data_IF_399499535272
#
_entry.id   IF_399499535272
#
_cell.length_a   1.000
_cell.length_b   1.000
_cell.length_c   1.000
_cell.angle_alpha   90.00
_cell.angle_beta   90.00
_cell.angle_gamma   90.00
#
_symmetry.space_group_name_H-M   'P 1'
#
loop_
_entity.id
_entity.type
_entity.pdbx_description
1 polymer ?
#
# COMPACT_ATOMS: atom_id res chain seq x y z
N UNK A 1 54.37 36.09 -30.94
CA UNK A 1 53.53 35.20 -31.14
C UNK A 1 52.55 34.22 -29.68
N UNK A 2 51.80 34.47 -29.63
CA UNK A 2 51.09 34.24 -28.50
C UNK A 2 49.93 33.20 -29.29
N UNK A 3 50.02 32.20 -28.96
CA UNK A 3 49.30 31.17 -29.22
C UNK A 3 48.05 31.00 -28.28
N UNK A 4 46.68 31.49 -28.46
CA UNK A 4 45.06 31.17 -28.19
C UNK A 4 44.93 30.13 -27.57
N UNK A 5 45.04 29.17 -26.73
CA UNK A 5 44.17 28.06 -26.02
C UNK A 5 42.76 28.51 -25.38
N UNK A 6 41.84 27.94 -27.11
CA UNK A 6 40.53 28.22 -26.12
C UNK A 6 39.93 26.47 -25.79
N UNK A 7 39.41 26.72 -24.35
CA UNK A 7 39.44 25.58 -23.70
C UNK A 7 37.67 25.50 -23.86
N UNK A 8 37.52 24.30 -24.51
CA UNK A 8 36.00 23.53 -24.89
C UNK A 8 35.55 23.17 -23.50
N UNK A 9 34.50 24.00 -22.75
CA UNK A 9 33.66 23.93 -21.98
C UNK A 9 32.63 23.33 -22.23
N UNK A 10 32.35 21.71 -22.30
CA UNK A 10 31.80 21.19 -22.64
C UNK A 10 29.84 21.14 -21.64
N UNK A 11 29.42 22.23 -21.56
CA UNK A 11 28.17 22.38 -20.92
C UNK A 11 27.34 21.26 -21.15
N UNK A 12 27.47 19.76 -19.95
CA UNK A 12 26.61 18.80 -19.53
C UNK A 12 25.84 19.07 -19.13
N UNK A 13 24.80 19.80 -19.69
CA UNK A 13 23.13 20.06 -19.12
C UNK A 13 22.61 18.29 -19.02
N UNK A 14 22.19 18.01 -17.62
CA UNK A 14 21.59 17.23 -17.49
C UNK A 14 19.89 17.50 -17.71
N UNK A 15 19.64 16.77 -18.65
CA UNK A 15 17.92 17.22 -18.68
C UNK A 15 17.16 16.81 -17.81
N UNK A 16 16.50 17.72 -17.03
CA UNK A 16 15.32 17.68 -15.99
C UNK A 16 14.12 16.59 -16.65
N UNK A 17 14.60 15.23 -16.19
CA UNK A 17 13.16 14.50 -16.47
C UNK A 17 11.93 15.17 -15.66
N UNK A 18 10.88 15.52 -16.25
CA UNK A 18 9.79 15.81 -16.04
C UNK A 18 8.55 14.67 -15.62
N UNK A 19 8.36 14.22 -14.64
CA UNK A 19 7.14 13.17 -14.06
C UNK A 19 5.73 14.20 -14.03
N UNK A 20 4.81 12.80 -14.28
CA UNK A 20 3.88 13.49 -14.51
C UNK A 20 2.56 12.08 -14.15
N UNK A 21 1.62 12.92 -13.38
CA UNK A 21 0.14 11.96 -12.96
C UNK A 21 -0.77 12.32 -13.94
N UNK A 22 -1.29 11.61 -14.54
CA UNK A 22 -2.56 11.17 -15.35
C UNK A 22 -3.54 10.30 -15.15
N UNK A 23 -4.51 10.81 -15.03
CA UNK A 23 -5.99 9.69 -14.91
C UNK A 23 -6.30 9.08 -16.20
N UNK A 24 -6.62 7.67 -16.00
CA UNK A 24 -6.69 6.80 -16.28
C UNK A 24 -8.22 5.84 -16.85
N UNK A 25 -8.74 6.35 -15.48
CA UNK A 25 -10.02 5.49 -15.30
C UNK A 25 -10.90 6.33 -13.72
N UNK A 26 -11.91 6.48 -13.73
CA UNK A 26 -12.81 6.61 -12.51
C UNK A 26 -13.90 5.57 -12.57
N UNK A 27 -13.87 4.76 -11.55
CA UNK A 27 -14.80 4.09 -11.00
C UNK A 27 -15.62 4.05 -9.93
N UNK A 28 -16.97 4.56 -10.67
CA UNK A 28 -18.48 4.65 -9.68
C UNK A 28 -19.26 3.35 -9.71
N UNK A 29 -19.86 3.29 -8.72
CA UNK A 29 -20.41 2.29 -8.32
C UNK A 29 -20.87 2.05 -6.82
N UNK A 30 -19.96 2.84 -6.06
CA UNK A 30 -19.94 2.73 -4.46
C UNK A 30 -21.22 4.00 -4.28
N UNK A 31 -22.29 3.85 -3.39
CA UNK A 31 -23.49 5.06 -2.95
C UNK A 31 -22.61 5.74 -1.68
N UNK A 32 -20.99 5.64 -1.04
CA UNK A 32 -20.97 6.48 -0.31
C UNK A 32 -19.64 6.56 -0.17
N UNK A 33 -19.21 7.30 0.36
CA UNK A 33 -17.52 7.04 0.89
C UNK A 33 -16.70 5.85 0.49
N UNK A 34 -15.65 6.01 -0.08
CA UNK A 34 -14.47 4.64 -0.08
C UNK A 34 -13.30 4.78 0.53
N UNK A 35 -13.02 3.67 1.39
CA UNK A 35 -12.10 3.91 2.29
C UNK A 35 -10.93 3.36 2.12
N UNK A 36 -10.94 2.21 1.15
CA UNK A 36 -9.97 1.53 1.04
C UNK A 36 -9.70 0.78 -0.24
N UNK A 37 -9.03 0.52 -0.85
CA UNK A 37 -8.72 0.58 -2.13
C UNK A 37 -7.51 -1.00 -2.04
N UNK A 38 -7.19 -2.35 -2.20
CA UNK A 38 -6.23 -3.09 -2.28
C UNK A 38 -6.24 -4.02 -4.01
N UNK A 39 -5.41 -4.21 -4.75
CA UNK A 39 -4.87 -5.17 -5.42
C UNK A 39 -4.46 -6.82 -5.17
N UNK A 40 -5.27 -6.91 -6.01
CA UNK A 40 -4.87 -9.06 -5.58
C UNK A 40 -3.27 -9.41 -6.16
N UNK A 41 -2.63 -9.91 -4.91
CA UNK A 41 -1.12 -9.98 -4.81
C UNK A 41 -0.46 -10.23 -6.18
N UNK A 42 -1.38 -11.44 -6.74
CA UNK A 42 -1.21 -12.61 -8.18
C UNK A 42 -1.85 -11.90 -9.28
N UNK A 43 -2.77 -10.83 -9.15
CA UNK A 43 -3.69 -10.86 -10.32
C UNK A 43 -3.38 -9.38 -10.51
N UNK A 44 -2.67 -8.53 -11.15
CA UNK A 44 -2.70 -6.72 -11.43
C UNK A 44 -4.19 -6.62 -12.18
N UNK A 45 -5.11 -7.45 -12.40
CA UNK A 45 -6.36 -7.35 -13.21
C UNK A 45 -7.66 -7.03 -12.24
N UNK A 46 -7.61 -7.48 -11.18
CA UNK A 46 -8.38 -7.45 -9.79
C UNK A 46 -7.92 -6.59 -8.62
N UNK A 47 -9.50 -5.81 -8.35
CA UNK A 47 -9.02 -5.12 -7.59
C UNK A 47 -10.38 -4.79 -6.08
N UNK A 48 -10.32 -4.88 -5.05
CA UNK A 48 -11.32 -4.74 -4.18
C UNK A 48 -11.26 -2.92 -3.51
N UNK A 49 -12.33 -2.92 -2.76
CA UNK A 49 -13.03 -1.56 -2.37
C UNK A 49 -13.59 -1.79 -1.40
N UNK A 50 -13.73 -1.10 -0.67
CA UNK A 50 -14.83 -1.26 0.06
C UNK A 50 -15.56 0.43 1.12
N UNK A 51 -16.98 0.68 1.06
CA UNK A 51 -17.26 1.64 1.54
C UNK A 51 -17.91 1.95 2.80
N UNK A 52 -18.31 2.86 3.09
CA UNK A 52 -19.51 3.38 4.15
C UNK A 52 -20.77 2.90 3.96
N UNK A 53 -21.24 2.71 2.55
CA UNK A 53 -22.07 2.09 1.68
C UNK A 53 -22.36 0.92 2.20
N UNK A 54 -21.32 0.21 3.14
CA UNK A 54 -21.15 -1.51 4.05
C UNK A 54 -21.06 -2.59 2.75
N UNK A 55 -20.89 -2.14 1.90
CA UNK A 55 -19.96 -3.03 0.25
C UNK A 55 -19.21 -3.46 -0.12
N UNK A 56 -18.60 -4.64 -0.21
CA UNK A 56 -17.10 -4.49 -0.77
C UNK A 56 -17.55 -4.77 -2.24
N UNK A 57 -16.60 -3.76 -3.44
CA UNK A 57 -17.13 -4.25 -4.73
C UNK A 57 -15.25 -4.96 -5.31
N UNK A 58 -15.28 -5.71 -5.93
CA UNK A 58 -14.56 -6.51 -6.88
C UNK A 58 -14.70 -6.12 -8.67
N UNK A 59 -13.74 -5.34 -8.80
CA UNK A 59 -13.52 -4.53 -9.75
C UNK A 59 -11.71 -5.29 -11.21
N UNK A 60 -12.76 -5.87 -12.17
CA UNK A 60 -12.10 -6.86 -12.94
C UNK A 60 -11.38 -5.80 -13.87
N UNK A 61 -10.03 -5.35 -14.69
CA UNK A 61 -10.23 -4.65 -15.85
C UNK A 61 -10.29 -5.42 -17.19
N UNK A 62 -10.57 -4.98 -17.96
CA UNK A 62 -10.70 -5.64 -18.91
C UNK A 62 -9.53 -5.40 -19.45
N UNK A 63 -9.27 -6.31 -20.68
CA UNK A 63 -7.95 -6.25 -21.70
C UNK A 63 -8.90 -6.25 -23.19
N UNK A 64 -8.80 -5.25 -23.88
CA UNK A 64 -9.29 -4.92 -25.09
C UNK A 64 -8.24 -5.55 -25.89
N UNK A 65 -8.48 -7.01 -26.70
CA UNK A 65 -7.81 -7.06 -27.63
C UNK A 65 -8.37 -6.50 -28.46
N UNK A 66 -7.42 -5.79 -29.04
CA UNK A 66 -8.10 -5.43 -30.87
C UNK A 66 -7.56 -6.30 -31.59
N UNK A 67 -8.87 -7.00 -31.98
CA UNK A 67 -8.95 -7.51 -33.45
C UNK A 67 -7.94 -7.02 -34.35
N UNK A 68 -6.89 -7.72 -35.19
CA UNK A 68 -5.71 -7.41 -36.01
C UNK A 68 -6.57 -6.91 -37.55
N UNK A 69 -7.72 -7.16 -37.87
CA UNK A 69 -8.72 -7.28 -38.99
C UNK A 69 -9.04 -5.26 -38.80
N UNK A 70 -7.94 -4.20 -39.36
CA UNK A 70 -8.55 -3.66 -40.47
C UNK A 70 -7.65 -2.16 -40.29
N UNK A 71 -6.97 -2.08 -41.96
CA UNK A 71 -6.59 -1.03 -42.40
C UNK A 71 -5.31 -0.53 -41.85
N UNK A 72 -4.33 -0.22 -42.57
CA UNK A 72 -3.21 0.61 -42.95
C UNK A 72 -3.69 2.01 -43.39
N UNK A 73 -3.44 2.87 -42.23
CA UNK A 73 -3.41 4.23 -42.62
C UNK A 73 -4.03 5.34 -41.45
N UNK A 74 -3.71 4.91 -40.02
CA UNK A 74 -3.48 5.92 -39.40
C UNK A 74 -2.74 5.84 -37.73
N UNK A 75 -1.19 6.27 -37.99
CA UNK A 75 -0.65 6.45 -36.77
C UNK A 75 -1.27 7.56 -35.92
N UNK A 76 -2.34 6.62 -35.06
CA UNK A 76 -2.57 7.06 -33.91
C UNK A 76 -2.20 6.66 -32.53
N UNK A 77 -1.64 7.38 -31.96
CA UNK A 77 -1.14 7.35 -30.33
C UNK A 77 -1.79 6.25 -29.58
N UNK A 78 -0.99 4.49 -29.15
CA UNK A 78 -1.60 3.50 -28.69
C UNK A 78 -2.32 4.15 -27.26
N UNK A 79 -3.17 4.70 -27.60
CA UNK A 79 -3.74 4.94 -26.09
C UNK A 79 -4.39 3.46 -25.41
N UNK A 80 -3.83 2.69 -24.86
CA UNK A 80 -4.75 1.42 -24.41
C UNK A 80 -5.31 2.06 -23.02
N UNK A 81 -6.85 1.68 -23.50
CA UNK A 81 -7.64 2.31 -22.56
C UNK A 81 -7.66 1.37 -21.29
N UNK A 82 -8.02 1.85 -20.27
CA UNK A 82 -7.71 0.90 -18.94
C UNK A 82 -9.36 1.10 -18.17
N UNK A 83 -10.03 0.13 -18.30
CA UNK A 83 -11.43 -0.42 -18.70
C UNK A 83 -11.66 -1.24 -17.83
N UNK A 84 -12.33 -0.78 -15.94
CA UNK A 84 -12.60 -1.64 -15.20
C UNK A 84 -14.02 -2.13 -14.51
N UNK A 85 -14.52 -2.83 -14.66
CA UNK A 85 -15.88 -3.07 -14.38
C UNK A 85 -15.98 -3.79 -13.18
N UNK A 86 -17.55 -3.65 -12.42
CA UNK A 86 -17.31 -4.13 -11.36
C UNK A 86 -17.99 -5.38 -11.33
N UNK A 87 -17.64 -6.61 -10.98
CA UNK A 87 -17.56 -8.44 -11.65
C UNK A 87 -18.27 -8.82 -10.22
N UNK A 88 -18.14 -8.11 -8.85
CA UNK A 88 -18.89 -8.96 -7.82
C UNK A 88 -18.83 -7.43 -6.30
N UNK A 89 -20.27 -7.22 -5.89
CA UNK A 89 -20.18 -7.04 -5.25
C UNK A 89 -20.68 -7.74 -4.08
N UNK A 90 -20.07 -8.13 -2.48
CA UNK A 90 -20.54 -8.58 -1.39
C UNK A 90 -20.86 -7.57 -0.70
N UNK A 91 -22.08 -8.01 0.16
CA UNK A 91 -22.88 -7.32 0.72
C UNK A 91 -23.93 -8.16 2.28
N UNK A 92 -24.76 -7.79 2.79
CA UNK A 92 -25.64 -8.27 3.82
C UNK A 92 -24.66 -8.96 5.19
N UNK A 93 -23.10 -8.81 4.97
CA UNK A 93 -22.53 -9.35 6.22
C UNK A 93 -22.15 -8.65 7.18
N UNK A 94 -21.80 -7.45 6.55
CA UNK A 94 -21.37 -5.79 7.58
C UNK A 94 -23.13 -5.02 7.48
N UNK A 95 -22.61 -4.37 8.90
CA UNK A 95 -24.18 -3.84 9.50
C UNK A 95 -23.57 -2.27 9.39
N UNK A 96 -22.44 -1.95 9.71
CA UNK A 96 -21.82 -0.49 9.49
C UNK A 96 -20.51 -0.21 8.48
N UNK A 97 -19.85 0.84 8.22
CA UNK A 97 -18.76 1.33 7.33
C UNK A 97 -17.95 0.46 7.25
N UNK A 98 -17.85 -0.39 6.16
CA UNK A 98 -16.19 -1.24 5.89
C UNK A 98 -15.06 -0.46 5.62
N UNK A 99 -14.16 -0.50 6.81
CA UNK A 99 -13.02 0.99 6.98
C UNK A 99 -11.74 0.16 5.95
N UNK A 100 -11.55 -1.14 5.77
CA UNK A 100 -10.41 -1.56 5.29
C UNK A 100 -10.48 -3.03 4.47
N UNK A 101 -9.87 -3.26 3.77
CA UNK A 101 -10.04 -4.43 3.12
C UNK A 101 -8.23 -4.84 2.60
N UNK A 102 -7.90 -6.48 2.89
CA UNK A 102 -7.00 -6.76 2.70
C UNK A 102 -7.07 -8.20 1.99
N UNK A 103 -6.14 -8.83 0.80
CA UNK A 103 -5.83 -9.91 0.49
C UNK A 103 -5.13 -11.05 0.79
N UNK A 104 -5.45 -11.73 0.96
CA UNK A 104 -4.55 -13.35 1.70
C UNK A 104 -2.99 -12.93 0.52
N UNK A 105 -2.02 -13.07 0.47
CA UNK A 105 -0.79 -13.41 -0.19
C UNK A 105 -1.27 -14.18 -1.74
N UNK A 106 -1.84 -15.70 -1.15
CA UNK A 106 -2.45 -16.24 -2.36
C UNK A 106 -3.15 -15.98 -3.13
N UNK A 107 -4.39 -14.73 -2.97
CA UNK A 107 -5.31 -14.30 -3.64
C UNK A 107 -6.57 -15.01 -3.30
N UNK A 108 -6.88 -16.15 -2.43
CA UNK A 108 -7.45 -16.73 -2.25
C UNK A 108 -8.79 -16.40 -1.51
N UNK A 109 -8.39 -15.30 -0.06
CA UNK A 109 -9.14 -15.03 0.63
C UNK A 109 -9.25 -13.66 0.50
N UNK A 110 -10.35 -12.90 0.95
CA UNK A 110 -10.43 -11.48 0.99
C UNK A 110 -11.01 -11.05 2.57
N UNK A 111 -10.12 -10.42 3.38
CA UNK A 111 -10.50 -10.01 4.68
C UNK A 111 -11.25 -8.50 4.68
N UNK A 112 -12.48 -8.36 5.23
CA UNK A 112 -12.84 -6.91 5.30
C UNK A 112 -13.13 -6.19 6.74
N UNK A 113 -12.50 -5.49 7.29
CA UNK A 113 -12.80 -4.54 8.34
C UNK A 113 -14.11 -3.61 8.81
N UNK A 114 -14.61 -3.79 9.45
CA UNK A 114 -15.75 -2.85 9.84
C UNK A 114 -15.90 -2.16 10.83
N UNK A 115 -16.94 -0.55 11.13
CA UNK A 115 -16.95 -0.35 12.28
C UNK A 115 -18.53 -1.38 12.76
N UNK A 116 -18.70 -2.25 12.94
CA UNK A 116 -19.70 -2.87 13.50
C UNK A 116 -19.09 -3.89 14.39
N UNK A 117 -17.57 -3.70 14.65
CA UNK A 117 -16.56 -4.52 15.16
C UNK A 117 -16.45 -5.69 14.75
N UNK A 118 -16.90 -6.14 13.61
CA UNK A 118 -16.27 -7.39 13.19
C UNK A 118 -15.44 -7.52 11.90
N UNK A 119 -15.24 -8.52 11.07
CA UNK A 119 -14.36 -9.04 10.18
C UNK A 119 -14.87 -10.06 9.57
N UNK A 120 -15.25 -9.94 8.22
CA UNK A 120 -15.69 -11.14 7.76
C UNK A 120 -14.36 -11.66 6.45
N UNK A 121 -14.47 -12.75 6.20
CA UNK A 121 -13.73 -13.72 5.48
C UNK A 121 -14.57 -14.06 4.40
N UNK A 122 -13.91 -13.83 3.65
CA UNK A 122 -14.53 -14.13 1.70
C UNK A 122 -13.31 -15.24 1.41
N UNK A 123 -14.29 -16.56 0.71
CA UNK A 123 -12.71 -17.16 -0.04
C UNK A 123 -13.79 -16.81 -1.64
N UNK A 124 -12.89 -17.29 -2.23
CA UNK A 124 -13.09 -16.95 -3.68
C UNK A 124 -13.20 -18.38 -3.97
N UNK A 125 -15.19 -18.73 -5.08
CA UNK A 125 -14.84 -19.96 -4.79
C UNK A 125 -14.01 -20.13 -6.05
N UNK A 126 -14.09 -22.36 -5.96
CA UNK A 126 -12.98 -22.64 -7.58
C UNK A 126 -13.83 -22.39 -8.55
N UNK A 127 -14.08 -21.82 -9.57
CA UNK A 127 -14.38 -21.68 -10.54
C UNK A 127 -14.43 -23.08 -11.47
N UNK A 128 -15.45 -23.75 -11.59
CA UNK A 128 -14.96 -25.09 -12.95
C UNK A 128 -15.26 -24.32 -14.11
N UNK A 129 -14.01 -24.52 -14.62
CA UNK A 129 -13.12 -23.98 -15.64
C UNK A 129 -14.32 -23.94 -17.10
N UNK A 130 -15.13 -22.34 -16.94
CA UNK A 130 -15.90 -21.93 -17.88
C UNK A 130 -15.43 -20.99 -18.31
N UNK A 131 -14.23 -20.81 -19.32
CA UNK A 131 -13.70 -19.63 -19.60
C UNK A 131 -14.88 -18.28 -20.04
N UNK A 132 -16.41 -18.79 -20.25
CA UNK A 132 -16.82 -17.91 -20.77
C UNK A 132 -17.89 -17.18 -19.74
N UNK A 133 -17.98 -17.27 -18.63
CA UNK A 133 -18.48 -16.83 -17.08
C UNK A 133 -17.17 -15.60 -16.81
N UNK A 134 -17.09 -14.29 -16.74
CA UNK A 134 -16.42 -13.21 -16.59
C UNK A 134 -16.73 -12.71 -15.20
N UNK A 135 -17.86 -14.18 -13.72
CA UNK A 135 -18.38 -13.38 -13.26
C UNK A 135 -17.31 -14.31 -12.10
N UNK A 136 -16.49 -13.38 -11.13
CA UNK A 136 -15.83 -13.85 -9.66
C UNK A 136 -16.68 -13.87 -8.81
N UNK A 137 -17.27 -15.08 -8.05
CA UNK A 137 -17.81 -15.60 -7.12
C UNK A 137 -17.09 -15.26 -5.58
N UNK A 138 -17.46 -15.22 -4.38
CA UNK A 138 -17.04 -15.09 -3.26
C UNK A 138 -17.87 -15.48 -1.92
N UNK A 139 -17.86 -16.29 -1.37
CA UNK A 139 -18.35 -16.48 -0.15
C UNK A 139 -17.74 -16.05 0.91
N UNK A 140 -18.53 -15.65 1.98
CA UNK A 140 -18.14 -15.41 3.17
C UNK A 140 -18.08 -16.89 4.18
N UNK A 141 -17.20 -16.89 4.45
CA UNK A 141 -16.70 -18.46 4.68
C UNK A 141 -16.49 -17.94 6.53
N UNK A 142 -16.08 -17.18 7.22
CA UNK A 142 -16.18 -16.91 8.40
C UNK A 142 -16.45 -15.10 9.21
N UNK A 143 -16.97 -14.86 10.16
CA UNK A 143 -17.07 -13.36 10.56
C UNK A 143 -15.86 -13.70 12.23
N UNK A 144 -15.05 -13.08 12.06
CA UNK A 144 -14.23 -13.14 13.28
C UNK A 144 -15.22 -11.99 14.35
N UNK A 145 -15.48 -12.40 15.84
CA UNK A 145 -16.00 -11.36 16.42
C UNK A 145 -15.02 -11.44 17.60
N UNK A 146 -14.76 -9.86 18.32
CA UNK A 146 -14.32 -10.15 19.84
C UNK A 146 -13.72 -8.47 19.83
N UNK A 147 -13.17 -7.73 18.95
CA UNK A 147 -13.33 -6.57 19.39
C UNK A 147 -14.54 -5.54 20.25
N UNK A 148 -14.26 -4.86 21.27
CA UNK A 148 -15.33 -3.84 21.46
C UNK A 148 -15.66 -2.77 21.10
N UNK A 149 -15.50 -2.36 19.80
CA UNK A 149 -15.43 -1.05 19.00
C UNK A 149 -14.67 -1.18 17.46
N UNK A 150 -15.10 -0.44 17.12
CA UNK A 150 -14.87 -0.44 15.19
C UNK A 150 -13.87 -0.50 14.87
N UNK A 151 -13.19 -1.78 13.88
CA UNK A 151 -11.91 -2.16 13.28
C UNK A 151 -12.03 -1.65 12.50
N UNK A 152 -11.08 -0.63 12.20
CA UNK A 152 -9.93 0.34 11.14
C UNK A 152 -9.03 -0.04 10.21
N UNK A 153 -8.61 -1.56 10.80
CA UNK A 153 -7.53 -2.07 9.87
C UNK A 153 -7.65 -3.31 9.92
N UNK A 154 -7.33 -4.27 8.65
CA UNK A 154 -6.85 -5.75 8.54
C UNK A 154 -5.51 -5.79 7.77
N UNK A 155 -4.84 -6.62 8.42
CA UNK A 155 -3.76 -6.96 6.93
C UNK A 155 -3.18 -8.58 7.10
N UNK A 156 -3.43 -9.44 6.68
CA UNK A 156 -2.62 -10.66 6.43
C UNK A 156 -1.33 -10.66 6.53
N UNK A 157 -0.47 -11.80 6.91
CA UNK A 157 1.10 -11.92 7.14
C UNK A 157 1.56 -12.11 5.46
N UNK A 158 3.24 -12.01 5.34
CA UNK A 158 3.24 -12.70 4.36
C UNK A 158 2.96 -14.34 3.70
N UNK A 159 3.16 -15.18 4.92
CA UNK A 159 2.69 -16.52 5.32
C UNK A 159 1.32 -16.35 4.55
N UNK A 160 0.69 -15.67 4.95
CA UNK A 160 -0.88 -16.08 4.87
C UNK A 160 -1.45 -16.72 5.79
N UNK A 161 -0.56 -17.74 7.28
CA UNK A 161 -1.21 -17.43 8.23
C UNK A 161 -1.74 -16.78 9.54
N UNK A 162 -1.19 -16.05 9.43
CA UNK A 162 -2.14 -15.24 10.40
C UNK A 162 -2.39 -13.58 9.45
N UNK A 163 -3.76 -13.42 10.52
CA UNK A 163 -4.37 -12.29 10.07
C UNK A 163 -4.04 -11.16 11.01
N UNK A 164 -4.12 -9.67 10.73
CA UNK A 164 -3.80 -8.72 12.18
C UNK A 164 -5.05 -8.08 12.07
N UNK A 165 -5.70 -7.31 13.29
CA UNK A 165 -7.19 -6.53 13.03
C UNK A 165 -6.45 -5.53 14.40
N UNK A 166 -6.90 -3.86 14.27
CA UNK A 166 -6.93 -3.19 15.10
C UNK A 166 -8.40 -2.40 14.76
N UNK A 167 -8.57 -1.40 15.80
CA UNK A 167 -9.65 -1.19 16.32
C UNK A 167 -9.39 -0.23 17.17
N UNK A 168 -10.80 0.95 17.39
CA UNK A 168 -10.81 1.91 18.55
C UNK A 168 -10.92 1.96 19.55
N UNK A 169 -10.97 0.12 20.13
CA UNK A 169 -10.62 -0.87 21.17
C UNK A 169 -8.99 -0.47 22.06
N UNK A 170 -8.28 0.58 20.83
CA UNK A 170 -6.71 0.58 21.10
C UNK A 170 -6.20 -0.47 21.49
N UNK A 171 -6.54 -1.78 21.04
CA UNK A 171 -6.30 -3.16 20.70
C UNK A 171 -5.79 -3.58 19.60
N UNK A 172 -4.65 -4.70 19.04
CA UNK A 172 -4.35 -5.45 18.16
C UNK A 172 -5.11 -6.88 18.57
N UNK A 173 -5.32 -7.61 17.43
CA UNK A 173 -5.97 -8.46 17.50
C UNK A 173 -4.82 -9.53 16.46
N UNK A 174 -4.05 -10.68 16.51
CA UNK A 174 -3.83 -11.71 15.67
C UNK A 174 -4.56 -12.89 15.91
N UNK A 175 -5.02 -13.23 14.05
CA UNK A 175 -5.82 -14.69 14.37
C UNK A 175 -5.43 -15.04 13.30
N UNK A 176 -4.75 -16.51 13.51
CA UNK A 176 -4.33 -17.56 12.73
C UNK A 176 -5.44 -18.32 12.24
N UNK A 177 -4.80 -18.30 10.75
CA UNK A 177 -5.61 -19.08 9.95
C UNK A 177 -5.28 -20.35 9.96
N UNK A 178 -6.41 -21.49 10.03
CA UNK A 178 -6.03 -23.16 9.95
C UNK A 178 -6.66 -23.57 8.72
N UNK A 179 -6.55 -24.64 8.08
CA UNK A 179 -7.09 -25.45 7.18
C UNK A 179 -8.73 -25.47 7.35
N UNK A 180 -9.71 -25.47 6.49
CA UNK A 180 -10.83 -25.70 6.94
C UNK A 180 -11.64 -24.37 7.04
N UNK A 181 -11.27 -23.43 6.90
CA UNK A 181 -12.02 -21.73 6.95
C UNK A 181 -12.12 -21.55 8.51
N UNK A 182 -10.95 -22.30 9.50
CA UNK A 182 -10.92 -22.00 10.94
C UNK A 182 -10.30 -21.08 10.94
N UNK A 183 -10.80 -20.11 12.02
CA UNK A 183 -9.75 -19.35 12.13
C UNK A 183 -9.93 -18.67 13.98
N UNK A 184 -8.83 -18.58 14.42
CA UNK A 184 -8.52 -18.78 15.79
C UNK A 184 -7.96 -17.51 16.14
N UNK A 185 -8.72 -16.71 17.39
CA UNK A 185 -7.63 -15.46 18.44
C UNK A 185 -6.75 -16.00 18.93
N UNK A 186 -4.63 -15.86 18.46
CA UNK A 186 -4.38 -16.39 19.40
C UNK A 186 -3.30 -15.26 19.97
N UNK A 187 -4.12 -13.62 19.78
CA UNK A 187 -3.40 -12.68 20.38
C UNK A 187 -4.35 -11.56 20.75
N UNK A 188 -4.18 -11.25 21.78
CA UNK A 188 -4.77 -9.52 21.78
C UNK A 188 -3.95 -8.28 22.13
N UNK A 189 -3.10 -7.92 21.73
CA UNK A 189 -2.40 -7.06 22.05
C UNK A 189 -2.82 -5.85 22.23
N UNK A 190 -2.39 -5.09 23.80
CA UNK A 190 -2.51 -3.81 24.42
C UNK A 190 -1.47 -3.43 24.30
N UNK A 191 -1.31 -1.83 24.29
CA UNK A 191 -0.25 -0.93 24.66
C UNK A 191 -0.68 0.11 23.40
N UNK A 192 -1.14 0.57 22.88
CA UNK A 192 -1.67 2.32 22.68
C UNK A 192 -2.72 2.66 23.75
N UNK A 193 -2.42 3.84 23.63
CA UNK A 193 -3.31 4.63 24.45
C UNK A 193 -4.78 5.18 23.81
N UNK A 194 -4.85 5.29 22.73
CA UNK A 194 -5.36 5.74 22.02
C UNK A 194 -6.04 4.59 20.40
N UNK A 195 -6.86 5.18 19.38
CA UNK A 195 -7.27 4.31 18.49
C UNK A 195 -5.60 4.05 17.89
N UNK A 196 -6.12 2.72 17.38
CA UNK A 196 -5.26 2.11 16.22
C UNK A 196 -6.03 2.14 15.04
N UNK A 197 -5.08 3.11 13.91
CA UNK A 197 -5.33 3.27 12.74
C UNK A 197 -5.30 2.29 11.79
N UNK A 198 -4.04 1.75 11.87
CA UNK A 198 -3.73 0.96 10.48
C UNK A 198 -2.28 0.03 11.25
N UNK A 199 -2.81 -1.26 10.71
CA UNK A 199 -1.85 -2.36 10.90
C UNK A 199 -0.99 -2.64 9.73
N UNK A 200 0.21 -3.10 9.90
CA UNK A 200 0.71 -3.70 8.03
C UNK A 200 1.88 -4.56 8.82
N UNK A 201 2.14 -5.29 8.27
CA UNK A 201 3.24 -6.92 8.52
C UNK A 201 4.55 -6.23 7.47
N UNK A 202 5.62 -6.89 7.91
CA UNK A 202 6.69 -6.76 7.54
C UNK A 202 6.64 -7.76 6.25
N UNK A 203 7.53 -7.33 5.04
CA UNK A 203 7.35 -7.47 3.82
C UNK A 203 7.55 -9.28 3.49
N UNK A 204 8.46 -10.03 4.44
CA UNK A 204 8.88 -11.07 4.82
C UNK A 204 9.26 -11.87 6.19
N UNK A 205 8.81 -10.96 7.12
CA UNK A 205 8.82 -11.48 8.70
C UNK A 205 7.45 -11.37 9.06
N UNK A 206 7.45 -12.05 10.35
CA UNK A 206 6.10 -12.21 10.82
C UNK A 206 6.40 -11.30 11.96
N UNK A 207 6.58 -10.02 11.65
CA UNK A 207 6.63 -8.30 12.29
C UNK A 207 5.93 -8.06 12.02
N UNK A 208 4.38 -7.41 13.16
CA UNK A 208 3.87 -6.55 12.52
C UNK A 208 4.06 -5.14 13.26
N UNK A 209 3.53 -4.18 12.40
CA UNK A 209 3.23 -2.21 12.60
C UNK A 209 2.05 -2.27 13.22
N UNK A 210 1.71 -1.26 14.18
CA UNK A 210 0.44 -0.45 14.18
C UNK A 210 0.92 0.92 14.45
N UNK A 211 0.01 1.69 13.44
CA UNK A 211 0.16 2.94 13.47
C UNK A 211 -1.13 3.34 14.49
N UNK A 212 -0.82 4.67 15.25
CA UNK A 212 -2.33 5.05 16.36
C UNK A 212 -2.51 7.11 16.46
N UNK A 213 -3.52 6.69 17.10
CA UNK A 213 -3.84 8.55 17.31
C UNK A 213 -2.76 8.80 18.46
N UNK A 214 -2.54 8.11 19.25
CA UNK A 214 -1.27 7.97 20.21
C UNK A 214 -0.02 8.95 19.74
N UNK A 215 -0.09 8.83 18.66
CA UNK A 215 1.33 9.63 17.68
C UNK A 215 2.48 8.77 17.91
N UNK A 216 2.35 7.74 17.76
CA UNK A 216 3.27 6.76 18.12
C UNK A 216 2.98 5.34 16.87
N UNK A 217 4.03 4.63 16.71
CA UNK A 217 3.88 3.14 15.69
C UNK A 217 4.75 2.27 16.76
N UNK A 218 4.29 1.02 16.89
CA UNK A 218 4.37 0.24 17.63
C UNK A 218 5.59 -1.10 16.98
N UNK A 219 5.99 -1.87 17.18
CA UNK A 219 6.18 -3.12 16.48
C UNK A 219 5.98 -4.38 17.35
N UNK A 220 4.86 -5.06 17.06
CA UNK A 220 4.95 -6.48 17.52
C UNK A 220 5.63 -7.88 16.83
N UNK A 221 5.87 -8.73 18.00
CA UNK A 221 6.87 -9.87 17.54
C UNK A 221 6.12 -10.96 18.53
N UNK A 222 6.06 -11.75 18.08
CA UNK A 222 6.56 -13.25 18.73
C UNK A 222 7.91 -13.21 19.24
N UNK A 223 7.40 -14.16 20.70
CA UNK A 223 8.53 -14.70 21.26
C UNK A 223 9.39 -15.64 20.89
N UNK A 224 10.69 -16.18 21.59
CA UNK A 224 11.75 -16.77 21.13
C UNK A 224 10.79 -18.01 20.69
N UNK A 225 10.39 -18.50 22.22
CA UNK A 225 9.67 -19.74 22.38
C UNK A 225 8.43 -19.74 21.63
N UNK A 226 7.57 -19.02 20.97
CA UNK A 226 6.66 -19.51 19.65
C UNK A 226 4.94 -19.21 20.95
N UNK A 227 5.40 -19.15 22.28
CA UNK A 227 4.36 -18.93 23.10
C UNK A 227 3.21 -17.30 23.11
N UNK A 228 4.26 -16.33 22.84
CA UNK A 228 3.37 -15.15 23.44
C UNK A 228 3.71 -14.13 22.26
N UNK A 229 2.85 -13.28 21.99
CA UNK A 229 3.26 -11.71 21.46
C UNK A 229 3.65 -10.89 22.22
N UNK A 230 4.57 -9.56 21.72
CA UNK A 230 5.08 -8.63 22.64
C UNK A 230 5.11 -7.75 21.90
N UNK A 231 5.12 -6.38 22.43
CA UNK A 231 5.75 -4.72 21.82
C UNK A 231 6.57 -5.13 22.03
N UNK A 232 7.92 -5.45 20.75
CA UNK A 232 9.37 -5.53 20.77
C UNK A 232 9.68 -3.68 20.94
N UNK A 233 9.06 -2.72 20.11
CA UNK A 233 9.58 -1.06 19.92
C UNK A 233 8.38 -0.06 19.88
N UNK A 234 8.67 0.71 20.50
CA UNK A 234 7.46 1.94 20.39
C UNK A 234 8.55 3.06 19.88
N UNK A 235 7.66 3.86 18.65
CA UNK A 235 8.02 4.91 18.67
C UNK A 235 7.46 6.18 18.66
N UNK A 236 7.99 7.24 18.91
CA UNK A 236 6.92 8.22 18.91
C UNK A 236 7.43 8.94 17.56
N UNK A 237 6.46 8.50 16.57
CA UNK A 237 6.42 8.70 15.12
C UNK A 237 6.49 10.02 14.77
N UNK A 238 5.07 11.26 15.08
CA UNK A 238 4.86 12.45 15.18
C UNK A 238 4.22 12.73 15.93
N UNK A 239 4.09 14.41 15.63
CA UNK A 239 3.44 15.15 17.00
C UNK A 239 1.83 14.99 16.47
N UNK A 240 1.24 14.55 16.33
CA UNK A 240 -0.01 14.08 15.94
C UNK A 240 -0.57 12.56 15.24
N UNK A 241 -1.76 12.35 15.12
CA UNK A 241 -2.20 11.40 14.34
C UNK A 241 -1.50 10.43 13.53
N UNK A 242 -0.83 9.37 13.94
CA UNK A 242 -0.24 8.39 12.42
C UNK A 242 -1.68 8.14 12.15
N UNK A 243 -1.68 8.01 10.65
CA UNK A 243 -3.12 7.78 9.94
C UNK A 243 -2.80 6.51 9.04
N UNK A 244 -1.20 6.27 8.68
CA UNK A 244 -0.67 5.11 7.19
C UNK A 244 0.48 4.82 7.69
N UNK A 245 0.80 3.65 7.72
CA UNK A 245 1.85 3.04 6.96
C UNK A 245 2.22 2.20 6.03
N UNK A 246 3.15 2.22 5.31
CA UNK A 246 3.94 1.25 4.36
C UNK A 246 5.32 0.93 4.23
N UNK A 247 5.40 -0.24 3.45
CA UNK A 247 6.89 -0.61 3.44
C UNK A 247 7.37 -0.91 2.62
N UNK A 248 8.82 -0.40 2.38
CA UNK A 248 9.31 -0.97 0.91
C UNK A 248 9.76 -1.94 1.10
N UNK A 249 9.65 -2.67 -0.35
CA UNK A 249 8.94 -4.13 -0.77
C UNK A 249 10.69 -4.34 -1.12
N UNK A 250 11.08 -4.50 0.19
CA UNK A 250 12.82 -5.27 -0.38
C UNK A 250 13.11 -6.40 0.57
N UNK A 251 13.72 -7.34 -0.01
CA UNK A 251 14.23 -8.59 0.71
C UNK A 251 14.66 -8.45 2.02
N UNK A 252 15.82 -7.69 2.29
CA UNK A 252 16.27 -7.38 3.62
C UNK A 252 16.71 -5.71 3.89
N UNK A 253 16.78 -5.74 5.03
CA UNK A 253 17.11 -4.09 5.69
C UNK A 253 15.95 -3.23 5.08
N UNK A 254 14.79 -2.93 5.09
CA UNK A 254 13.68 -2.34 4.37
C UNK A 254 13.53 -1.42 5.45
N UNK A 255 12.39 0.03 4.69
CA UNK A 255 12.10 0.79 5.47
C UNK A 255 10.39 0.83 5.62
N UNK A 256 10.58 1.88 6.42
CA UNK A 256 8.67 2.03 6.19
C UNK A 256 8.16 3.52 6.20
N UNK A 257 7.96 4.00 5.69
CA UNK A 257 6.76 5.35 5.39
C UNK A 257 5.94 5.29 6.47
N UNK A 258 5.65 6.34 7.10
CA UNK A 258 4.47 7.07 7.92
C UNK A 258 4.14 8.62 7.71
N UNK A 259 2.51 8.52 7.29
CA UNK A 259 2.11 9.72 7.37
C UNK A 259 1.25 10.45 8.53
N UNK A 260 0.77 11.74 9.01
CA UNK A 260 0.03 11.94 9.62
C UNK A 260 -0.87 13.36 9.76
N UNK A 261 -1.14 13.80 10.39
CA UNK A 261 -1.80 15.31 10.45
C UNK A 261 -0.81 16.42 10.75
N UNK A 262 0.19 16.41 11.14
CA UNK A 262 1.17 17.29 11.19
C UNK A 262 1.32 17.41 9.94
N UNK A 263 1.61 17.00 8.81
CA UNK A 263 2.09 17.22 7.20
C UNK A 263 3.23 16.88 6.91
N UNK A 264 3.95 15.92 7.74
CA UNK A 264 5.04 14.93 7.52
C UNK A 264 5.39 13.54 7.05
N UNK A 265 5.87 13.60 5.98
CA UNK A 265 6.40 12.21 5.53
C UNK A 265 7.66 11.93 6.32
N UNK A 266 7.55 10.74 6.69
CA UNK A 266 9.09 10.26 7.74
C UNK A 266 9.04 8.77 7.32
N UNK A 267 9.91 8.55 6.97
CA UNK A 267 11.41 7.48 6.58
C UNK A 267 11.95 6.78 7.98
N UNK A 268 11.76 6.12 7.76
CA UNK A 268 12.08 4.71 9.37
C UNK A 268 12.92 3.42 8.64
N UNK A 269 14.17 2.77 9.49
CA UNK A 269 14.68 1.72 9.45
C UNK A 269 13.96 0.56 9.92
N UNK A 270 13.70 -0.35 9.03
CA UNK A 270 12.31 -1.36 10.03
C UNK A 270 13.80 -2.38 10.59
N UNK A 271 13.67 -2.25 11.75
CA UNK A 271 14.31 -3.00 12.52
C UNK A 271 14.13 -4.28 12.40
N UNK A 272 14.85 -4.89 11.60
CA UNK A 272 15.05 -6.48 11.56
C UNK A 272 15.51 -6.88 12.81
N UNK A 273 15.41 -8.01 13.25
CA UNK A 273 16.18 -9.01 14.55
C UNK A 273 17.25 -8.82 14.17
N UNK A 274 18.33 -8.10 14.34
CA UNK A 274 19.75 -8.11 14.53
C UNK A 274 19.95 -9.40 15.32
N UNK A 275 20.08 -10.23 15.11
CA UNK A 275 20.59 -11.71 15.97
C UNK A 275 21.88 -10.56 16.26
N UNK A 276 21.99 -10.35 17.62
CA UNK A 276 23.28 -10.07 18.34
C UNK A 276 23.68 -11.49 19.00
N UNK A 277 24.62 -11.43 17.83
CA UNK A 277 25.66 -13.24 18.58
C UNK A 277 26.20 -12.37 19.48
N UNK A 278 25.84 -13.30 20.74
CA UNK A 278 25.48 -12.81 22.48
C UNK A 278 26.83 -13.29 22.38
N UNK A 279 28.53 -12.58 22.28
CA UNK A 279 29.49 -12.97 22.97
C UNK A 279 29.36 -12.17 24.30
N UNK A 280 29.60 -12.96 25.60
CA UNK A 280 29.42 -13.07 26.69
C UNK A 280 29.53 -11.79 27.54
N UNK A 281 28.94 -11.01 27.99
CA UNK A 281 28.59 -10.45 29.53
C UNK A 281 27.87 -9.93 29.55
N UNK A 282 27.14 -10.32 30.81
CA UNK A 282 26.58 -10.33 31.84
C UNK A 282 26.40 -9.02 32.39
N UNK A 283 25.01 -8.24 32.11
CA UNK A 283 24.88 -6.67 32.57
C UNK A 283 23.16 -6.50 32.52
N UNK A 284 22.72 -6.51 33.56
CA UNK A 284 21.28 -5.97 33.78
C UNK A 284 20.27 -5.70 33.03
N UNK A 285 18.95 -6.45 33.47
CA UNK A 285 17.65 -6.41 33.22
C UNK A 285 17.19 -5.55 32.91
N UNK A 286 17.01 -4.53 31.48
CA UNK A 286 16.12 -2.82 31.43
C UNK A 286 15.83 -3.44 29.97
N UNK A 287 14.32 -4.17 29.29
CA UNK A 287 14.12 -3.85 28.19
C UNK A 287 14.30 -2.98 27.51
N UNK A 288 15.35 -2.89 26.55
CA UNK A 288 15.34 -1.74 25.82
C UNK A 288 14.47 -1.93 24.82
N UNK A 289 13.30 -0.54 24.85
CA UNK A 289 12.14 -0.40 23.78
C UNK A 289 13.36 -0.06 22.57
N UNK A 290 13.12 -1.07 22.14
CA UNK A 290 14.01 -0.92 20.48
C UNK A 290 13.03 -0.27 19.77
N UNK A 291 13.07 1.39 19.46
CA UNK A 291 12.66 2.16 18.69
C UNK A 291 12.84 2.57 17.27
N UNK A 292 12.39 2.30 16.24
CA UNK A 292 12.61 2.36 14.67
C UNK A 292 13.82 3.80 15.27
N UNK A 293 14.73 3.52 14.23
CA UNK A 293 15.79 4.97 13.82
C UNK A 293 15.09 5.48 12.38
N UNK A 294 14.77 6.86 12.94
CA UNK A 294 14.14 7.78 11.93
C UNK A 294 15.50 7.65 10.81
N UNK A 295 15.05 7.69 9.71
CA UNK A 295 16.26 7.85 8.50
C UNK A 295 16.40 8.99 7.56
N UNK A 296 15.00 9.70 7.60
CA UNK A 296 14.99 10.68 6.96
C UNK A 296 13.62 11.56 7.53
N UNK A 297 12.91 13.05 7.06
CA UNK A 297 11.94 13.21 6.87
C UNK A 297 11.58 14.60 5.91
N UNK A 298 10.35 14.84 5.61
CA UNK A 298 10.26 15.89 4.98
C UNK A 298 8.54 16.54 5.24
N UNK A 299 8.13 17.84 4.24
CA UNK A 299 6.85 18.17 4.88
C UNK A 299 6.22 17.51 3.15
N UNK A 300 5.26 17.16 3.17
CA UNK A 300 4.67 16.78 2.22
C UNK A 300 3.88 17.31 1.21
N UNK A 301 3.61 18.70 1.06
CA UNK A 301 3.06 20.04 0.38
C UNK A 301 1.39 20.00 0.86
N UNK A 302 0.87 19.06 0.98
CA UNK A 302 -0.36 19.00 1.77
C UNK A 302 -0.62 19.96 2.49
N UNK A 303 -1.78 20.70 2.33
CA UNK A 303 -2.17 21.42 3.01
C UNK A 303 -3.14 21.05 4.29
N UNK A 304 -3.52 19.75 4.62
CA UNK A 304 -4.34 19.15 5.24
C UNK A 304 -3.38 17.91 5.75
N UNK A 305 -4.31 17.29 6.55
CA UNK A 305 -3.74 15.97 6.63
C UNK A 305 -3.58 15.10 5.72
N UNK A 306 -2.60 14.44 6.26
CA UNK A 306 -2.05 13.26 5.13
C UNK A 306 -2.31 12.32 5.71
N UNK A 307 -3.47 11.48 4.57
CA UNK A 307 -4.19 10.39 5.71
C UNK A 307 -3.56 8.90 4.83
N UNK A 308 -3.21 9.06 4.15
CA UNK A 308 -3.02 7.55 3.18
C UNK A 308 -1.43 7.93 2.28
N UNK A 309 -0.95 6.23 2.75
CA UNK A 309 0.60 6.60 1.77
C UNK A 309 0.99 4.87 1.54
N UNK A 310 1.50 4.50 0.23
CA UNK A 310 1.98 3.69 -0.72
C UNK A 310 3.14 3.40 -0.91
N UNK A 311 3.87 2.30 -1.03
CA UNK A 311 5.17 2.70 -1.66
C UNK A 311 5.32 1.80 -2.82
N UNK A 312 6.01 2.30 -4.16
CA UNK A 312 6.43 1.53 -5.14
C UNK A 312 7.29 0.35 -4.93
N UNK A 313 6.39 -1.07 -5.01
CA UNK A 313 6.83 -2.31 -5.43
C UNK A 313 7.82 -2.36 -6.59
N UNK A 314 9.09 -2.92 -6.44
CA UNK A 314 10.04 -3.02 -7.28
C UNK A 314 9.73 -4.41 -8.29
N UNK A 315 8.98 -4.52 -9.22
CA UNK A 315 8.32 -5.60 -9.80
C UNK A 315 9.68 -5.82 -10.58
N UNK A 316 10.33 -5.11 -10.88
CA UNK A 316 11.70 -5.30 -12.14
C UNK A 316 12.76 -5.64 -11.12
N UNK A 317 12.65 -5.96 -9.74
CA UNK A 317 14.20 -6.53 -8.95
C UNK A 317 14.67 -7.86 -8.88
N UNK A 318 13.97 -8.76 -9.83
CA UNK A 318 14.23 -9.86 -10.33
C UNK A 318 15.97 -9.57 -10.98
N UNK A 319 16.79 -9.74 -10.08
CA UNK A 319 18.42 -10.30 -10.57
C UNK A 319 19.09 -9.53 -11.41
N UNK A 320 19.28 -8.32 -11.73
CA UNK A 320 19.76 -7.61 -12.39
C UNK A 320 21.55 -7.83 -11.81
N UNK A 321 22.19 -8.95 -11.71
CA UNK A 321 23.74 -8.86 -11.72
C UNK A 321 24.63 -8.22 -13.15
N UNK A 322 23.73 -7.43 -14.15
CA UNK A 322 23.95 -6.73 -14.88
C UNK A 322 23.41 -5.08 -14.31
N UNK A 323 24.95 -4.48 -14.56
CA UNK A 323 25.14 -2.95 -14.00
C UNK A 323 24.05 -2.48 -14.07
N UNK A 324 22.47 -2.39 -14.24
CA UNK A 324 21.38 -1.58 -14.34
C UNK A 324 21.19 -0.83 -13.33
N UNK A 325 21.16 0.83 -12.96
CA UNK A 325 21.01 1.59 -12.31
C UNK A 325 19.96 1.19 -11.39
N UNK A 326 19.92 1.01 -10.28
CA UNK A 326 18.95 0.84 -9.31
C UNK A 326 17.63 1.78 -9.95
N UNK A 327 16.00 1.49 -9.84
CA UNK A 327 14.95 2.51 -9.68
C UNK A 327 14.94 3.36 -8.37
N UNK A 328 14.79 4.47 -8.65
CA UNK A 328 14.77 5.19 -6.96
C UNK A 328 13.36 5.19 -6.40
N UNK A 329 13.84 5.04 -5.03
CA UNK A 329 12.30 4.51 -4.32
C UNK A 329 11.52 5.73 -4.69
N UNK A 330 10.01 5.28 -4.47
CA UNK A 330 8.95 6.02 -4.97
C UNK A 330 7.71 5.74 -3.92
N UNK A 331 7.19 6.96 -3.80
CA UNK A 331 5.46 7.11 -2.52
C UNK A 331 4.76 8.10 -3.28
N UNK A 332 3.56 7.21 -3.03
CA UNK A 332 2.36 7.95 -3.38
C UNK A 332 1.75 8.46 -2.34
N UNK A 333 1.04 9.55 -1.86
CA UNK A 333 0.45 9.78 -0.60
C UNK A 333 -0.82 10.52 -1.44
N UNK A 334 -1.86 10.58 -0.36
CA UNK A 334 -3.11 11.67 -0.74
C UNK A 334 -3.73 12.15 0.39
N UNK A 335 -4.24 12.77 0.61
CA UNK A 335 -4.76 13.62 1.75
C UNK A 335 -6.04 14.50 2.03
N UNK A 336 -6.59 14.99 2.97
CA UNK A 336 -7.90 16.10 3.50
C UNK A 336 -7.66 17.05 2.65
N UNK A 337 -6.89 17.44 1.27
CA UNK A 337 -6.66 18.79 0.41
C UNK A 337 -7.27 18.46 -0.72
N UNK A 338 -7.45 16.91 -1.00
CA UNK A 338 -8.18 16.16 -1.97
C UNK A 338 -7.47 15.84 -3.06
N UNK A 339 -6.20 16.12 -3.20
CA UNK A 339 -4.58 15.86 -3.49
C UNK A 339 -4.13 14.48 -3.50
N UNK A 340 -3.46 14.02 -4.55
CA UNK A 340 -2.57 12.97 -4.92
C UNK A 340 -0.99 13.47 -5.18
N UNK A 341 -0.16 12.96 -5.10
CA UNK A 341 1.39 14.04 -4.63
C UNK A 341 2.10 12.39 -4.79
N UNK A 342 3.15 12.52 -5.36
CA UNK A 342 4.59 11.13 -5.75
C UNK A 342 5.54 12.11 -5.34
N UNK A 343 6.10 11.19 -4.48
CA UNK A 343 7.50 11.54 -4.34
C UNK A 343 8.50 10.45 -4.15
N UNK A 344 9.99 11.23 -4.87
CA UNK A 344 10.81 9.80 -5.39
C UNK A 344 12.13 10.50 -4.67
N UNK A 345 12.94 9.48 -3.98
CA UNK A 345 14.31 9.11 -3.52
C UNK A 345 15.15 9.74 -4.94
N UNK A 346 16.18 10.80 -4.89
CA UNK A 346 17.04 11.56 -5.55
C UNK A 346 18.29 10.86 -5.53
N UNK A 347 18.84 10.84 -4.12
CA UNK A 347 19.41 10.31 -3.17
C UNK A 347 19.34 9.79 -1.85
N UNK A 348 19.96 8.79 -1.34
CA UNK A 348 19.78 8.14 -0.20
C UNK A 348 19.01 9.23 0.77
N UNK A 349 18.30 9.73 1.19
CA UNK A 349 17.49 10.22 2.49
C UNK A 349 17.21 11.38 2.00
N UNK A 350 17.35 11.61 0.50
CA UNK A 350 16.53 13.16 0.18
C UNK A 350 15.57 12.68 -1.03
N UNK A 351 14.38 13.31 -0.45
CA UNK A 351 13.21 13.29 -1.41
C UNK A 351 12.70 14.11 -1.78
N UNK A 352 12.01 14.18 -3.06
CA UNK A 352 11.46 15.89 -3.91
C UNK A 352 10.23 15.19 -4.08
N UNK A 353 8.93 15.79 -4.03
CA UNK A 353 7.94 15.52 -5.03
C UNK A 353 7.84 16.09 -6.13
N UNK A 354 7.50 14.51 -7.00
CA UNK A 354 8.10 14.04 -8.24
C UNK A 354 6.89 15.41 -9.23
N UNK A 355 5.74 14.62 -8.61
CA UNK A 355 4.39 15.20 -9.47
C UNK A 355 3.21 15.20 -8.06
N UNK A 356 2.23 15.93 -8.61
CA UNK A 356 0.88 16.46 -7.91
C UNK A 356 0.13 16.40 -8.56
N UNK A 357 -1.23 16.09 -8.44
CA UNK A 357 -2.92 16.44 -8.53
C UNK A 357 -3.31 17.15 -7.80
N UNK A 358 -3.34 18.36 -7.82
CA UNK A 358 -4.53 19.12 -6.86
C UNK A 358 -5.95 18.84 -7.25
N UNK A 359 -6.77 18.61 -6.43
CA UNK A 359 -8.13 18.05 -6.41
C UNK A 359 -8.16 17.34 -7.41
N UNK A 360 -7.58 16.05 -6.82
CA UNK A 360 -7.68 14.79 -7.61
C UNK A 360 -8.93 14.60 -7.49
N UNK A 361 -9.86 14.19 -6.44
CA UNK A 361 -10.71 14.15 -6.15
C UNK A 361 -11.96 15.30 -5.87
N UNK A 362 -12.71 15.26 -5.37
CA UNK A 362 -14.06 16.23 -5.06
C UNK A 362 -14.18 16.25 -3.26
N UNK A 363 -13.36 15.64 -2.44
CA UNK A 363 -13.27 15.69 -1.20
C UNK A 363 -12.02 14.66 -1.13
N UNK A 364 -11.63 14.46 0.18
CA UNK A 364 -10.82 13.94 1.05
C UNK A 364 -10.38 12.33 0.10
N UNK A 365 -8.86 12.24 0.48
CA UNK A 365 -8.38 11.04 -0.30
C UNK A 365 -8.15 9.79 0.88
N UNK A 366 -8.88 9.15 0.70
CA UNK A 366 -8.34 8.25 1.82
C UNK A 366 -7.86 6.95 2.04
N UNK A 367 -7.47 6.44 0.65
CA UNK A 367 -6.43 5.12 0.72
C UNK A 367 -5.53 5.35 -0.69
N UNK A 368 -4.56 4.74 -1.02
CA UNK A 368 -3.76 4.63 -2.22
C UNK A 368 -3.22 3.57 -2.33
N UNK A 369 -3.16 3.00 -3.27
CA UNK A 369 -2.45 1.25 -3.62
C UNK A 369 -1.36 1.34 -4.90
N UNK A 370 -0.08 1.16 -4.88
CA UNK A 370 0.58 0.81 -5.88
C UNK A 370 0.01 -0.24 -6.59
N UNK A 371 -0.16 -0.60 -7.94
CA UNK A 371 0.74 -1.74 -8.49
C UNK A 371 1.09 -2.06 -10.35
N UNK A 372 2.23 -3.09 -10.20
CA UNK A 372 2.36 -2.93 -11.53
C UNK A 372 2.13 -4.12 -12.60
N UNK A 373 1.86 -3.60 -13.63
CA UNK A 373 1.02 -3.98 -15.06
C UNK A 373 2.24 -4.86 -15.41
N UNK A 374 2.20 -6.15 -15.86
CA UNK A 374 3.20 -6.89 -16.42
C UNK A 374 2.33 -6.29 -17.83
N UNK A 375 3.91 -5.84 -18.62
CA UNK A 375 4.17 -5.36 -19.97
C UNK A 375 4.05 -6.94 -20.49
N UNK A 376 3.19 -7.30 -21.24
CA UNK A 376 3.28 -8.11 -22.48
C UNK A 376 3.89 -7.50 -23.44
N UNK A 377 5.13 -7.73 -23.35
CA UNK A 377 6.38 -7.33 -24.99
C UNK A 377 6.16 -6.29 -25.41
N UNK A 378 6.79 -5.02 -24.84
CA UNK A 378 7.13 -3.99 -25.16
C UNK A 378 8.43 -3.49 -24.82
N UNK A 379 9.59 -2.80 -25.40
CA UNK A 379 10.75 -3.06 -24.93
C UNK A 379 10.42 -1.19 -25.43
N UNK A 380 9.72 -0.24 -24.87
CA UNK A 380 9.94 0.96 -25.00
C UNK A 380 10.55 0.98 -23.52
N UNK A 381 11.77 2.00 -23.48
CA UNK A 381 12.34 2.82 -22.67
C UNK A 381 11.62 3.44 -21.07
N UNK A 382 10.27 3.25 -21.66
CA UNK A 382 9.59 3.97 -20.04
C UNK A 382 8.66 3.02 -19.61
N UNK A 383 9.28 2.83 -18.18
CA UNK A 383 8.33 2.58 -17.40
C UNK A 383 6.97 3.03 -16.90
N UNK A 384 5.74 2.68 -16.36
CA UNK A 384 4.79 3.07 -16.49
C UNK A 384 3.99 2.55 -15.70
N UNK A 385 3.97 3.73 -14.37
CA UNK A 385 3.72 3.04 -13.19
C UNK A 385 2.51 3.24 -13.35
N UNK A 386 1.46 2.16 -12.23
CA UNK A 386 -0.36 2.67 -11.73
C UNK A 386 -0.58 2.47 -10.48
N UNK A 387 -1.07 3.32 -10.16
CA UNK A 387 -1.93 3.28 -9.02
C UNK A 387 -3.32 3.78 -8.73
N UNK A 388 -4.20 3.31 -7.22
CA UNK A 388 -5.26 3.53 -7.41
C UNK A 388 -5.83 4.39 -6.12
N UNK A 389 -6.58 5.59 -6.24
CA UNK A 389 -7.11 5.85 -5.15
C UNK A 389 -7.85 6.14 -4.92
N UNK A 390 -8.37 6.15 -3.52
CA UNK A 390 -9.86 6.06 -2.90
C UNK A 390 -10.94 7.31 -2.32
N UNK A 391 -11.93 7.42 -2.29
CA UNK A 391 -12.03 9.07 -1.69
C UNK A 391 -13.64 8.87 -1.11
N UNK A 392 -14.09 9.80 -0.41
CA UNK A 392 -14.71 10.17 0.16
C UNK A 392 -15.93 10.76 -0.80
N UNK A 393 -15.89 11.06 -1.83
CA UNK A 393 -16.48 11.46 -3.08
C UNK A 393 -16.88 9.98 -3.56
N UNK A 394 -17.00 8.89 -3.07
CA UNK A 394 -17.88 7.61 -3.61
C UNK A 394 -17.15 7.10 -4.61
N UNK A 395 -16.11 7.80 -5.59
CA UNK A 395 -15.16 7.25 -6.46
C UNK A 395 -14.26 6.84 -6.41
N UNK A 396 -13.49 5.53 -7.27
CA UNK A 396 -12.03 5.24 -7.08
C UNK A 396 -11.48 5.56 -8.23
N UNK A 397 -10.63 6.43 -8.46
CA UNK A 397 -9.78 6.54 -9.31
C UNK A 397 -7.97 6.00 -9.95
N UNK A 398 -8.31 5.80 -10.92
CA UNK A 398 -7.00 4.96 -11.69
C UNK A 398 -5.77 6.11 -12.13
N UNK A 399 -4.53 5.94 -11.92
CA UNK A 399 -3.90 6.74 -12.25
C UNK A 399 -2.35 6.24 -12.95
N UNK A 400 -1.73 7.15 -14.01
CA UNK A 400 -0.07 6.57 -14.18
C UNK A 400 0.84 7.48 -13.84
N UNK A 401 1.70 7.15 -13.34
CA UNK A 401 3.15 7.86 -13.00
C UNK A 401 4.37 7.42 -14.01
N UNK A 402 4.48 7.89 -14.99
CA UNK A 402 5.68 8.39 -15.86
C UNK A 402 6.58 9.15 -15.80
N UNK A 403 7.74 9.28 -16.58
CA UNK A 403 8.89 10.12 -16.69
C UNK A 403 8.58 10.37 -18.48
N UNK A 404 8.60 11.89 -18.64
CA UNK A 404 7.93 12.21 -19.46
C UNK A 404 9.94 12.67 -19.96
N UNK A 405 10.39 12.29 -21.85
CA UNK A 405 11.72 13.18 -21.76
C UNK A 405 11.11 14.38 -22.58
N UNK A 406 11.17 15.46 -22.10
CA UNK A 406 10.52 16.40 -22.64
C UNK A 406 11.99 17.01 -23.76
N UNK A 407 11.95 16.64 -25.30
CA UNK A 407 12.63 17.52 -26.02
C UNK A 407 11.95 18.94 -26.27
N UNK A 408 13.18 19.48 -25.85
CA UNK A 408 12.28 21.11 -25.79
C UNK A 408 13.03 21.42 -27.96
#
# INVERSE_FOLDING_TARGET
MAQNETTNESKNTKKKKNHKIALKATLVGHKDAVWCVAFEPNRNDILATCSSDKTVKIWKRNVVKRDDDDDDDVKSSHHQTCEFRCVCTLDGVHERTIRSVSWSPCGRYLASASFDATVAIYQRAEDEENEEDDEVKFECVAALEGHENEVKSCAWSPSGSLLATCGRDKSVWIWESAPGNHFECVAVLHGHTQDVKKVKWHETEDVLYSASYDDTVKTWKEDLDGDDWSCSGTTKAHESTVWDLTQEKVKEGGRFATVSDDGWVKIWKAGGAQRTEISGSSSSSGKKDDAAPLECSFRSGHDRPILCVDWLGDANRKNSESGNKKQPATLAAGGGDNSVRVYREKETGVWEEAAAVVNAHEDDVNDIAWFSMASEKEETEQSTNYFASASDDGTVKIWTFCSSNVDE
#
